data_IF_891120175700
#
_entry.id   IF_891120175700
#
_cell.length_a   1.000
_cell.length_b   1.000
_cell.length_c   1.000
_cell.angle_alpha   90.00
_cell.angle_beta   90.00
_cell.angle_gamma   90.00
#
_symmetry.space_group_name_H-M   'P 1'
#
loop_
_entity.id
_entity.type
_entity.pdbx_description
1 polymer ?
#
# COMPACT_ATOMS: atom_id res chain seq x y z
N UNK A 1 6.87 8.97 -27.17
CA UNK A 1 7.57 7.95 -27.39
C UNK A 1 8.31 8.02 -25.55
N UNK A 2 9.42 6.76 -25.10
CA UNK A 2 9.70 7.49 -23.75
C UNK A 2 11.20 8.10 -23.96
N UNK A 3 11.46 8.68 -25.10
CA UNK A 3 12.53 9.50 -25.57
C UNK A 3 12.01 10.78 -25.17
N UNK A 4 10.28 11.19 -24.63
CA UNK A 4 10.38 12.53 -24.37
C UNK A 4 10.31 12.74 -22.72
N UNK A 5 10.69 11.60 -21.96
CA UNK A 5 10.20 11.04 -20.34
C UNK A 5 11.97 10.96 -20.25
N UNK A 6 13.09 11.21 -21.03
CA UNK A 6 14.03 11.50 -20.75
C UNK A 6 14.69 12.89 -19.85
N UNK A 7 14.04 12.60 -18.41
CA UNK A 7 14.84 13.48 -17.75
C UNK A 7 16.39 14.40 -17.81
N UNK A 8 16.67 14.71 -19.04
CA UNK A 8 17.76 14.99 -19.16
C UNK A 8 18.15 15.80 -18.21
N UNK A 9 19.23 15.53 -17.05
CA UNK A 9 19.63 16.36 -16.07
C UNK A 9 19.96 15.66 -14.63
N UNK A 10 18.99 14.46 -14.05
CA UNK A 10 19.16 13.78 -13.24
C UNK A 10 20.82 13.58 -13.38
N UNK A 11 21.11 14.55 -12.17
CA UNK A 11 22.85 14.24 -11.78
C UNK A 11 22.65 12.68 -10.77
N UNK A 12 23.65 12.76 -10.62
CA UNK A 12 24.36 10.93 -10.13
C UNK A 12 23.82 11.10 -8.29
N UNK A 13 23.45 12.52 -7.83
CA UNK A 13 23.30 12.59 -6.85
C UNK A 13 21.85 12.31 -5.99
N UNK A 14 21.16 12.86 -6.89
CA UNK A 14 19.95 13.02 -7.07
C UNK A 14 19.11 11.52 -6.88
N UNK A 15 18.23 11.23 -5.14
CA UNK A 15 17.08 10.36 -5.45
C UNK A 15 16.05 10.86 -5.70
N UNK A 16 15.74 10.10 -7.22
CA UNK A 16 14.35 10.22 -7.68
C UNK A 16 13.29 9.90 -6.51
N UNK A 17 12.28 10.43 -5.99
CA UNK A 17 11.14 9.24 -5.64
C UNK A 17 10.33 10.00 -6.72
N UNK A 18 9.56 8.86 -7.23
CA UNK A 18 8.44 8.18 -7.83
C UNK A 18 6.96 7.82 -7.26
N UNK A 19 6.41 9.13 -7.48
CA UNK A 19 4.98 9.38 -7.49
C UNK A 19 4.15 9.43 -8.62
N UNK A 20 4.12 8.08 -9.25
CA UNK A 20 3.31 8.45 -10.96
C UNK A 20 2.51 6.76 -11.06
N UNK A 21 2.01 7.00 -11.89
CA UNK A 21 1.17 5.74 -12.09
C UNK A 21 1.47 4.40 -12.13
N UNK A 22 1.12 3.22 -11.69
CA UNK A 22 1.97 2.00 -11.38
C UNK A 22 2.33 1.14 -12.89
N UNK A 23 1.75 1.86 -13.70
CA UNK A 23 2.04 1.62 -15.19
C UNK A 23 3.38 1.77 -15.88
N UNK A 24 3.67 3.06 -15.26
CA UNK A 24 5.03 3.44 -15.29
C UNK A 24 6.05 3.20 -14.71
N UNK A 25 5.94 2.12 -13.15
CA UNK A 25 6.61 1.67 -12.00
C UNK A 25 8.43 1.29 -13.01
N UNK A 26 7.90 -0.03 -13.49
CA UNK A 26 8.80 -0.83 -14.64
C UNK A 26 10.23 0.49 -15.53
N UNK A 27 9.28 0.87 -16.29
CA UNK A 27 9.82 1.84 -17.54
C UNK A 27 10.65 2.55 -16.77
N UNK A 28 10.24 3.27 -15.69
CA UNK A 28 11.78 3.92 -14.48
C UNK A 28 12.09 3.13 -13.67
N UNK A 29 12.17 2.67 -13.46
CA UNK A 29 12.70 1.52 -12.37
C UNK A 29 13.82 0.88 -13.36
N UNK A 30 13.58 0.35 -14.56
CA UNK A 30 14.62 0.55 -15.56
C UNK A 30 15.31 1.68 -16.14
N UNK A 31 15.13 2.15 -16.41
CA UNK A 31 15.87 3.49 -16.63
C UNK A 31 16.83 4.11 -15.55
N UNK A 32 16.61 3.81 -14.66
CA UNK A 32 17.21 3.88 -13.49
C UNK A 32 18.36 2.79 -13.54
N UNK A 33 17.98 1.62 -13.22
CA UNK A 33 19.07 0.59 -13.02
C UNK A 33 19.89 0.80 -14.52
N UNK A 34 19.89 1.25 -15.57
CA UNK A 34 20.47 1.42 -16.90
C UNK A 34 21.47 2.75 -16.64
N UNK A 35 20.59 3.65 -16.07
CA UNK A 35 21.60 5.30 -15.20
C UNK A 35 22.29 4.69 -14.67
N UNK A 36 22.46 3.72 -13.35
CA UNK A 36 23.29 3.77 -12.31
C UNK A 36 22.96 5.05 -11.07
N UNK A 37 21.66 5.14 -11.33
CA UNK A 37 21.01 5.91 -9.93
C UNK A 37 19.90 5.01 -9.38
N UNK A 38 19.95 5.12 -8.01
CA UNK A 38 18.84 4.84 -6.90
C UNK A 38 17.65 4.70 -7.33
N UNK A 39 16.63 4.30 -6.36
CA UNK A 39 15.11 4.58 -6.72
C UNK A 39 14.23 4.55 -5.78
N UNK A 40 13.29 5.25 -5.69
CA UNK A 40 12.30 5.18 -4.13
C UNK A 40 11.24 5.43 -4.72
N UNK A 41 10.16 4.39 -4.81
CA UNK A 41 8.85 4.33 -5.31
C UNK A 41 7.78 4.11 -4.06
N UNK A 42 6.47 4.82 -4.52
CA UNK A 42 5.53 4.68 -3.34
C UNK A 42 4.49 2.98 -3.44
N UNK A 43 4.70 2.41 -4.98
CA UNK A 43 4.11 1.31 -5.12
C UNK A 43 5.01 0.47 -5.98
N UNK A 44 4.58 -0.78 -6.01
CA UNK A 44 5.39 -1.20 -6.76
C UNK A 44 4.82 -2.06 -8.02
N UNK A 45 5.10 -2.79 -9.19
CA UNK A 45 5.11 -3.13 -10.37
C UNK A 45 4.02 -4.21 -10.07
N UNK A 46 3.23 -3.76 -11.05
CA UNK A 46 1.83 -4.51 -11.01
C UNK A 46 1.89 -6.09 -11.44
N UNK A 47 0.61 -6.43 -10.82
CA UNK A 47 0.96 -8.15 -11.23
C UNK A 47 -0.03 -8.53 -11.84
N UNK A 48 0.23 -10.31 -12.23
CA UNK A 48 -0.75 -10.39 -13.24
C UNK A 48 -1.26 -11.80 -12.94
N UNK A 49 -2.86 -11.64 -12.66
CA UNK A 49 -3.64 -13.13 -12.08
C UNK A 49 -3.08 -14.68 -12.92
N UNK A 50 -3.48 -15.74 -12.20
CA UNK A 50 -2.86 -16.94 -12.71
C UNK A 50 -4.03 -16.98 -14.02
N UNK A 51 -3.58 -17.62 -15.13
CA UNK A 51 -4.16 -17.57 -16.70
C UNK A 51 -5.46 -17.98 -16.02
N UNK A 52 -4.92 -19.38 -15.63
CA UNK A 52 -6.73 -20.70 -15.70
C UNK A 52 -6.51 -20.79 -13.79
N UNK A 53 -6.38 -20.09 -12.65
CA UNK A 53 -6.69 -20.49 -11.44
C UNK A 53 -6.65 -19.17 -10.51
N UNK A 54 -7.02 -18.16 -11.08
CA UNK A 54 -6.56 -16.69 -10.88
C UNK A 54 -7.19 -16.75 -9.40
N UNK A 55 -8.20 -17.53 -8.10
CA UNK A 55 -8.78 -17.31 -7.32
C UNK A 55 -8.07 -18.51 -6.50
N UNK A 56 -7.22 -19.13 -6.90
CA UNK A 56 -6.41 -20.09 -6.18
C UNK A 56 -5.09 -20.54 -6.17
N UNK A 57 -4.74 -19.19 -7.04
CA UNK A 57 -2.90 -19.51 -7.49
C UNK A 57 -2.19 -17.96 -7.98
N UNK A 58 -1.33 -17.98 -7.14
CA UNK A 58 -0.60 -16.98 -7.78
C UNK A 58 -0.28 -16.90 -9.08
N UNK A 59 -0.70 -15.96 -10.11
CA UNK A 59 0.00 -15.56 -11.11
C UNK A 59 1.27 -14.78 -10.76
N UNK A 60 1.51 -13.80 -11.55
CA UNK A 60 2.97 -12.74 -11.03
C UNK A 60 2.54 -11.46 -10.19
N UNK A 61 3.38 -11.78 -8.70
CA UNK A 61 2.97 -10.77 -7.71
C UNK A 61 3.34 -9.58 -7.89
N UNK A 62 2.62 -8.65 -7.09
CA UNK A 62 3.00 -7.19 -7.32
C UNK A 62 4.80 -7.29 -6.31
N UNK A 63 5.60 -6.26 -7.81
CA UNK A 63 6.89 -6.21 -7.43
C UNK A 63 7.68 -7.27 -7.69
N UNK A 64 7.40 -8.71 -8.16
CA UNK A 64 8.11 -9.56 -8.66
C UNK A 64 9.37 -9.56 -9.51
N UNK A 65 8.77 -8.58 -10.45
CA UNK A 65 9.34 -7.85 -11.79
C UNK A 65 11.02 -7.10 -11.20
N UNK A 66 10.75 -6.16 -10.27
CA UNK A 66 11.33 -5.77 -9.14
C UNK A 66 12.28 -6.47 -8.79
N UNK A 67 11.96 -7.28 -7.68
CA UNK A 67 12.96 -7.94 -6.76
C UNK A 67 13.46 -9.02 -7.73
N UNK A 68 13.08 -9.39 -8.95
CA UNK A 68 13.98 -9.94 -10.07
C UNK A 68 15.05 -9.37 -10.18
N UNK A 69 15.22 -7.92 -10.19
CA UNK A 69 16.62 -7.63 -10.22
C UNK A 69 17.10 -7.22 -9.07
N UNK A 70 16.83 -7.50 -7.80
CA UNK A 70 17.78 -7.63 -6.49
C UNK A 70 19.26 -7.82 -7.18
N UNK A 71 19.84 -8.81 -7.72
CA UNK A 71 21.23 -9.36 -8.05
C UNK A 71 22.04 -7.92 -8.78
N UNK A 72 21.14 -7.82 -9.72
CA UNK A 72 21.74 -6.78 -10.79
C UNK A 72 21.78 -5.22 -10.20
N UNK A 73 21.21 -5.13 -9.77
CA UNK A 73 21.18 -3.62 -8.53
C UNK A 73 22.05 -4.06 -7.16
N UNK A 74 22.50 -4.75 -6.83
CA UNK A 74 23.53 -5.04 -5.60
C UNK A 74 24.54 -5.22 -6.51
N UNK A 75 25.06 -5.59 -7.35
CA UNK A 75 26.34 -5.96 -7.94
C UNK A 75 26.46 -4.53 -8.94
N UNK A 76 25.77 -3.60 -9.16
CA UNK A 76 25.78 -1.62 -9.65
C UNK A 76 26.17 -1.45 -8.30
N UNK A 77 26.02 -1.97 -7.16
CA UNK A 77 25.84 -1.05 -5.98
C UNK A 77 25.04 0.31 -5.47
N UNK A 78 23.66 -0.25 -6.68
CA UNK A 78 22.73 1.00 -6.02
C UNK A 78 21.75 -0.09 -5.97
N UNK A 79 21.02 0.73 -5.25
CA UNK A 79 19.44 0.60 -4.22
C UNK A 79 18.36 0.70 -5.26
N UNK A 80 17.18 0.21 -5.25
CA UNK A 80 16.04 0.59 -4.84
C UNK A 80 15.26 -0.07 -3.20
N UNK A 81 14.98 1.36 -2.80
CA UNK A 81 13.44 1.00 -1.78
C UNK A 81 12.19 1.36 -2.40
N UNK A 82 11.41 0.02 -2.66
CA UNK A 82 9.98 -0.02 -3.22
C UNK A 82 9.06 -0.25 -1.91
N UNK A 83 7.92 0.24 -2.37
CA UNK A 83 6.76 1.10 -1.24
C UNK A 83 6.79 1.37 -0.38
N UNK A 84 7.67 2.35 -0.67
CA UNK A 84 7.61 3.32 0.66
C UNK A 84 6.94 4.49 0.64
N UNK A 85 5.32 4.47 0.57
CA UNK A 85 4.41 4.96 0.71
C UNK A 85 3.50 5.13 2.25
N UNK A 86 2.48 4.65 2.33
CA UNK A 86 1.57 4.44 3.47
C UNK A 86 1.49 3.00 3.44
N UNK A 87 0.83 3.09 2.56
CA UNK A 87 -0.04 0.95 2.34
C UNK A 87 0.89 0.48 0.76
N UNK A 88 1.75 0.30 -0.03
CA UNK A 88 2.93 -0.15 1.17
C UNK A 88 3.71 0.90 1.78
N UNK A 89 4.40 0.46 2.96
CA UNK A 89 5.13 1.36 3.24
C UNK A 89 5.51 1.66 4.98
N UNK A 90 4.65 2.48 5.87
CA UNK A 90 4.08 2.32 7.02
C UNK A 90 3.75 1.61 7.80
N UNK A 91 3.14 1.04 7.18
CA UNK A 91 2.29 -0.47 7.74
C UNK A 91 3.15 -1.32 7.66
N UNK A 92 3.99 -1.75 6.74
CA UNK A 92 5.68 -2.40 6.97
C UNK A 92 6.41 -2.47 8.33
N UNK A 93 6.44 -0.96 8.25
CA UNK A 93 7.18 -0.68 9.51
C UNK A 93 6.59 -0.74 10.63
N UNK A 94 5.36 -0.67 10.96
CA UNK A 94 4.53 -1.00 11.80
C UNK A 94 4.78 -2.83 12.04
N UNK A 95 4.58 -3.53 10.85
CA UNK A 95 4.93 -5.04 10.84
C UNK A 95 6.03 -5.03 11.42
N UNK A 96 7.54 -4.37 11.13
CA UNK A 96 8.58 -4.77 11.34
C UNK A 96 8.68 -4.59 12.82
N UNK A 97 8.05 -3.35 13.47
CA UNK A 97 8.13 -2.87 15.17
C UNK A 97 7.26 -3.90 15.39
N UNK A 98 6.18 -4.43 15.17
CA UNK A 98 5.64 -5.43 16.19
C UNK A 98 6.59 -6.76 16.51
N UNK A 99 6.84 -7.58 15.13
CA UNK A 99 8.09 -8.53 15.07
C UNK A 99 9.40 -8.32 16.24
N UNK A 100 9.83 -7.07 16.12
CA UNK A 100 11.26 -6.72 16.46
C UNK A 100 10.58 -6.56 18.49
N UNK A 101 9.56 -6.01 18.38
CA UNK A 101 9.71 -5.34 20.20
C UNK A 101 8.48 -5.98 20.54
N UNK A 102 7.16 -6.17 19.85
CA UNK A 102 6.16 -6.50 21.04
C UNK A 102 5.88 -8.17 20.86
N UNK A 103 5.88 -8.76 19.66
CA UNK A 103 5.88 -10.45 19.63
C UNK A 103 7.14 -11.07 19.72
N UNK A 104 6.68 -12.17 20.56
CA UNK A 104 7.92 -13.53 19.84
C UNK A 104 7.30 -14.35 19.09
N UNK A 105 5.47 -14.48 18.52
CA UNK A 105 5.30 -15.57 18.09
C UNK A 105 3.87 -15.04 17.04
N UNK A 106 4.06 -14.44 15.90
CA UNK A 106 3.02 -14.24 15.26
C UNK A 106 2.31 -14.92 14.41
N UNK A 107 0.46 -15.09 15.05
CA UNK A 107 -0.30 -16.00 14.14
C UNK A 107 -0.99 -15.63 13.17
N UNK A 108 -1.10 -14.35 13.20
CA UNK A 108 -1.74 -13.40 11.92
C UNK A 108 -1.53 -12.18 12.20
N UNK A 109 -0.97 -11.35 11.27
CA UNK A 109 -0.53 -10.01 10.64
C UNK A 109 -2.10 -9.84 9.81
N UNK A 110 -2.43 -8.91 9.79
CA UNK A 110 -3.54 -8.36 8.85
C UNK A 110 -3.43 -6.67 8.96
N UNK A 111 -2.63 -5.93 7.72
CA UNK A 111 -2.57 -4.87 7.88
C UNK A 111 -4.09 -4.36 6.77
N UNK A 112 -4.76 -3.60 7.70
CA UNK A 112 -6.23 -2.64 7.82
C UNK A 112 -5.67 -1.34 7.59
N UNK A 113 -6.48 -0.65 6.74
CA UNK A 113 -7.01 0.43 6.36
C UNK A 113 -8.16 1.00 6.50
N UNK A 114 -8.57 2.33 6.85
CA UNK A 114 -9.93 2.83 6.99
C UNK A 114 -10.66 4.03 6.93
N UNK A 115 -11.53 4.75 6.09
CA UNK A 115 -11.78 5.76 6.89
C UNK A 115 -13.53 6.47 6.82
N UNK A 116 -13.44 7.28 7.23
CA UNK A 116 -14.77 8.12 7.46
C UNK A 116 -14.92 9.11 6.49
N UNK A 117 -14.21 9.23 5.68
CA UNK A 117 -14.21 10.39 4.62
C UNK A 117 -15.89 10.59 3.56
N UNK A 118 -15.70 11.72 3.98
CA UNK A 118 -17.06 12.44 2.86
C UNK A 118 -16.79 13.75 1.96
N UNK A 119 -17.11 13.39 0.80
CA UNK A 119 -16.43 14.12 -0.33
C UNK A 119 -18.07 15.31 -0.48
N UNK A 120 -18.01 15.92 0.15
CA UNK A 120 -19.29 17.49 0.02
C UNK A 120 -19.74 17.47 -1.89
N UNK A 121 -21.01 17.15 -1.84
CA UNK A 121 -21.28 17.55 -3.15
C UNK A 121 -21.59 15.93 -4.14
N UNK A 122 -20.91 15.09 -3.44
CA UNK A 122 -20.40 13.61 -4.10
C UNK A 122 -21.59 12.77 -3.58
N UNK A 123 -22.14 12.12 -4.16
CA UNK A 123 -22.37 10.02 -3.78
C UNK A 123 -21.72 9.35 -3.60
N UNK A 124 -20.38 8.84 -4.67
CA UNK A 124 -19.06 8.64 -4.88
C UNK A 124 -18.29 9.32 -5.21
N UNK A 125 -16.72 9.53 -4.74
CA UNK A 125 -15.90 9.88 -5.08
C UNK A 125 -14.72 9.37 -4.51
N UNK A 126 -13.27 9.14 -5.62
CA UNK A 126 -12.29 8.51 -4.98
C UNK A 126 -11.42 9.20 -4.24
N UNK A 127 -10.69 8.78 -3.26
CA UNK A 127 -10.32 9.90 -2.26
C UNK A 127 -8.68 9.88 -3.29
N UNK A 128 -8.07 9.18 -4.06
CA UNK A 128 -7.05 8.86 -5.03
C UNK A 128 -7.46 8.07 -6.30
N UNK A 129 -6.01 7.56 -7.05
CA UNK A 129 -6.38 7.79 -8.46
C UNK A 129 -7.60 6.40 -8.46
N UNK A 130 -8.56 6.69 -9.30
CA UNK A 130 -10.19 5.54 -8.81
C UNK A 130 -9.38 4.17 -10.07
N UNK A 131 -8.48 4.76 -11.01
CA UNK A 131 -7.66 3.55 -11.78
C UNK A 131 -6.80 2.60 -11.25
N UNK A 132 -5.78 3.52 -9.54
CA UNK A 132 -5.24 2.18 -8.97
C UNK A 132 -6.64 1.19 -8.19
N UNK A 133 -7.43 2.22 -7.53
CA UNK A 133 -8.44 1.67 -6.82
C UNK A 133 -8.92 0.52 -7.32
N UNK A 134 -9.32 0.22 -8.57
CA UNK A 134 -10.13 -0.20 -9.53
C UNK A 134 -8.91 -1.52 -9.52
N UNK A 135 -7.57 -1.59 -9.87
CA UNK A 135 -6.84 -2.32 -9.98
C UNK A 135 -6.19 -3.46 -8.42
N UNK A 136 -6.53 -2.64 -7.33
CA UNK A 136 -5.92 -2.82 -6.10
C UNK A 136 -7.78 -4.11 -5.83
N UNK A 137 -8.51 -3.51 -5.87
CA UNK A 137 -9.76 -4.48 -5.31
C UNK A 137 -10.41 -5.34 -6.05
N UNK A 138 -9.88 -5.03 -7.61
CA UNK A 138 -10.69 -6.28 -8.36
C UNK A 138 -9.81 -7.44 -9.38
N UNK A 139 -8.67 -6.99 -8.91
CA UNK A 139 -7.46 -8.27 -9.07
C UNK A 139 -7.63 -8.75 -7.59
N UNK A 140 -7.33 -10.51 -7.88
CA UNK A 140 -7.32 -11.38 -7.08
C UNK A 140 -6.16 -11.15 -6.08
N UNK A 141 -7.25 -11.12 -4.60
CA UNK A 141 -6.33 -10.25 -3.58
C UNK A 141 -5.12 -11.33 -2.64
N UNK A 142 -4.22 -11.26 -2.58
CA UNK A 142 -2.89 -12.22 -2.19
C UNK A 142 -3.38 -12.47 -1.07
N UNK A 143 -2.96 -13.83 -0.58
CA UNK A 143 -2.81 -14.02 1.11
C UNK A 143 -1.42 -14.87 1.16
N UNK A 144 -0.54 -14.56 1.93
CA UNK A 144 0.46 -15.67 2.64
C UNK A 144 0.08 -16.63 3.70
N UNK A 145 0.68 -17.80 3.98
CA UNK A 145 0.53 -18.76 5.21
C UNK A 145 1.82 -19.13 4.95
N UNK A 146 2.31 -19.47 6.42
CA UNK A 146 3.35 -20.27 6.49
C UNK A 146 3.08 -22.04 6.22
N UNK A 147 3.90 -22.49 5.15
CA UNK A 147 3.68 -23.81 4.75
C UNK A 147 3.23 -24.02 3.39
N UNK A 148 2.42 -23.04 3.19
CA UNK A 148 1.71 -23.29 1.80
C UNK A 148 2.35 -21.97 1.04
N UNK A 149 2.68 -20.83 1.17
CA UNK A 149 3.49 -19.95 0.91
C UNK A 149 2.27 -18.48 0.47
N UNK A 150 2.12 -17.96 -0.55
CA UNK A 150 1.58 -17.10 -1.90
C UNK A 150 0.06 -18.21 -1.75
N UNK A 151 -0.62 -17.49 -2.07
CA UNK A 151 -1.75 -17.76 -2.70
C UNK A 151 -2.66 -16.84 -2.75
N UNK A 152 -4.08 -17.25 -4.01
CA UNK A 152 -5.13 -15.96 -3.71
C UNK A 152 -6.71 -16.38 -3.68
N UNK A 153 -7.37 -15.57 -3.65
CA UNK A 153 -8.49 -15.31 -3.50
C UNK A 153 -9.47 -14.57 -4.11
N UNK A 154 -10.69 -14.77 -3.73
CA UNK A 154 -11.64 -14.28 -4.46
C UNK A 154 -11.53 -12.87 -4.20
N UNK A 155 -11.76 -11.46 -4.83
CA UNK A 155 -12.10 -10.35 -4.53
C UNK A 155 -13.32 -9.75 -3.78
N UNK A 156 -13.24 -9.12 -2.46
CA UNK A 156 -13.98 -9.14 -1.74
C UNK A 156 -13.64 -9.79 -0.47
N UNK A 157 -13.22 -11.23 -0.40
CA UNK A 157 -13.62 -12.45 -0.01
C UNK A 157 -13.16 -11.73 2.31
N UNK A 158 -13.39 -12.59 2.64
CA UNK A 158 -13.34 -12.84 4.29
C UNK A 158 -13.52 -11.18 4.45
N UNK A 159 -15.05 -11.08 4.56
CA UNK A 159 -15.85 -9.82 5.18
C UNK A 159 -15.63 -9.98 6.33
N UNK A 160 -15.05 -8.72 6.63
CA UNK A 160 -14.90 -8.42 8.44
C UNK A 160 -15.70 -7.27 9.22
N UNK A 161 -16.31 -6.49 9.91
CA UNK A 161 -16.62 -5.62 10.30
C UNK A 161 -15.19 -5.05 11.41
N UNK A 162 -14.37 -4.25 11.27
CA UNK A 162 -13.39 -3.41 12.62
C UNK A 162 -13.71 -1.93 12.72
N UNK A 163 -13.69 -1.93 13.78
CA UNK A 163 -13.83 -0.92 14.45
C UNK A 163 -12.59 0.20 14.70
N UNK A 164 -12.64 1.19 13.47
CA UNK A 164 -10.99 1.99 13.45
C UNK A 164 -11.37 2.94 15.00
N UNK A 165 -10.60 2.97 15.04
CA UNK A 165 -9.77 4.11 16.40
C UNK A 165 -10.27 5.73 15.78
N UNK A 166 -10.17 6.68 16.99
CA UNK A 166 -10.43 8.47 16.73
C UNK A 166 -11.76 8.28 16.12
N UNK A 167 -12.67 7.86 16.29
CA UNK A 167 -13.94 8.55 15.82
C UNK A 167 -14.32 7.80 14.61
N UNK A 168 -13.48 7.34 13.73
CA UNK A 168 -13.91 6.18 12.69
C UNK A 168 -14.92 5.73 12.73
N UNK A 169 -15.07 5.13 14.02
CA UNK A 169 -15.75 4.11 13.80
C UNK A 169 -15.57 2.24 13.00
N UNK A 170 -16.71 1.89 12.75
CA UNK A 170 -17.23 0.37 12.36
C UNK A 170 -16.92 0.41 10.91
N UNK A 171 -16.10 -0.06 10.03
CA UNK A 171 -16.10 0.06 8.93
C UNK A 171 -15.54 -1.81 8.05
N UNK A 172 -16.89 -1.75 6.97
CA UNK A 172 -16.75 -2.85 6.58
C UNK A 172 -15.19 -2.86 5.54
N UNK A 173 -14.47 -4.24 5.95
CA UNK A 173 -13.23 -4.48 5.49
C UNK A 173 -13.53 -5.96 4.60
N UNK A 174 -12.71 -6.33 3.55
CA UNK A 174 -12.77 -7.00 2.64
C UNK A 174 -11.18 -7.25 2.35
N UNK A 175 -10.64 -8.27 1.77
CA UNK A 175 -9.53 -8.75 1.32
C UNK A 175 -9.49 -8.45 -0.42
N UNK A 176 -8.55 -7.26 -0.45
CA UNK A 176 -7.93 -6.35 -1.45
C UNK A 176 -6.23 -6.91 -1.85
N UNK A 177 -5.92 -6.58 -3.22
CA UNK A 177 -4.80 -6.85 -3.59
C UNK A 177 -3.75 -5.97 -2.86
N UNK A 178 -2.43 -6.27 -2.35
CA UNK A 178 -1.66 -5.54 -1.80
C UNK A 178 -0.39 -5.64 -1.29
N UNK A 179 0.66 -4.73 -1.60
CA UNK A 179 1.96 -4.83 -1.30
C UNK A 179 2.46 -5.51 -0.10
N UNK A 180 1.87 -5.40 1.12
CA UNK A 180 2.32 -5.71 2.14
C UNK A 180 2.80 -7.59 2.09
N UNK A 181 1.64 -7.89 1.51
CA UNK A 181 1.34 -9.52 1.63
C UNK A 181 2.64 -10.30 0.58
N UNK A 182 3.41 -9.38 -0.26
CA UNK A 182 4.61 -9.64 -0.84
C UNK A 182 6.04 -9.40 0.04
N UNK A 183 5.78 -8.42 1.06
CA UNK A 183 6.92 -7.85 1.39
C UNK A 183 7.00 -7.85 2.82
N UNK A 184 6.18 -8.18 3.38
CA UNK A 184 5.67 -8.04 5.56
C UNK A 184 6.68 -9.96 5.29
N UNK A 185 6.23 -10.72 4.46
CA UNK A 185 6.61 -12.22 5.20
C UNK A 185 8.00 -12.30 4.46
N UNK A 186 9.04 -11.63 3.51
CA UNK A 186 10.06 -11.54 3.60
C UNK A 186 11.48 -11.35 5.03
N UNK A 187 11.09 -10.50 6.04
CA UNK A 187 11.82 -9.84 6.89
C UNK A 187 10.68 -10.70 8.30
N UNK A 188 9.43 -10.16 8.62
CA UNK A 188 8.10 -10.87 9.17
C UNK A 188 7.96 -11.84 9.66
N UNK A 189 8.34 -12.63 10.74
CA UNK A 189 8.12 -14.09 10.87
C UNK A 189 6.43 -14.58 11.47
N UNK A 190 5.63 -14.52 10.19
CA UNK A 190 4.01 -14.51 10.59
C UNK A 190 3.53 -15.88 9.76
N UNK A 191 2.68 -16.16 10.56
CA UNK A 191 2.14 -17.37 10.06
C UNK A 191 0.76 -17.51 9.35
N UNK A 192 0.08 -16.36 9.19
CA UNK A 192 -0.91 -15.59 7.86
C UNK A 192 -0.43 -14.01 8.01
N UNK A 193 -0.34 -13.59 6.53
CA UNK A 193 -0.53 -12.08 6.58
C UNK A 193 -1.51 -11.98 5.35
N UNK A 194 -2.44 -11.13 5.30
CA UNK A 194 -3.20 -10.73 4.18
C UNK A 194 -3.59 -9.05 4.73
N UNK A 195 -4.03 -8.34 3.63
CA UNK A 195 -4.53 -6.98 3.74
C UNK A 195 -6.02 -7.06 3.46
N UNK A 196 -6.42 -6.00 4.36
CA UNK A 196 -8.32 -5.75 4.11
C UNK A 196 -8.24 -4.76 3.97
N UNK A 197 -9.73 -4.27 2.91
CA UNK A 197 -9.34 -1.95 2.59
C UNK A 197 -10.96 -1.86 3.46
N UNK A 198 -11.00 -0.90 4.31
CA UNK A 198 -12.26 -0.62 4.80
C UNK A 198 -12.79 0.18 3.82
N UNK A 199 -13.60 -0.12 2.91
CA UNK A 199 -14.00 0.39 1.95
C UNK A 199 -15.92 0.62 2.28
N UNK A 200 -16.29 -0.23 3.13
CA UNK A 200 -17.88 0.27 3.32
C UNK A 200 -18.43 -0.28 2.54
N UNK A 201 -20.05 -0.90 2.74
CA UNK A 201 -20.71 -1.32 1.77
C UNK A 201 -21.45 -0.46 0.27
N UNK A 202 -21.02 0.50 0.25
CA UNK A 202 -21.88 1.51 -0.74
C UNK A 202 -20.30 1.26 -1.75
N UNK A 203 -19.22 1.06 -1.26
CA UNK A 203 -18.11 1.53 -2.25
C UNK A 203 -17.68 0.13 -2.47
N UNK A 204 -17.82 -0.82 -1.94
CA UNK A 204 -17.58 -2.64 -2.68
C UNK A 204 -18.86 -2.69 -3.24
N UNK A 205 -20.16 -2.23 -3.33
CA UNK A 205 -21.26 -2.34 -4.29
C UNK A 205 -20.94 -1.40 -5.98
N UNK A 206 -20.25 -0.39 -5.28
CA UNK A 206 -20.23 0.41 -6.42
C UNK A 206 -19.20 -0.57 -7.24
N UNK A 207 -17.99 -0.93 -6.65
CA UNK A 207 -17.20 -1.59 -7.66
C UNK A 207 -17.33 -2.84 -7.88
N UNK A 208 -18.45 -3.84 -7.22
CA UNK A 208 -18.90 -5.20 -7.88
C UNK A 208 -19.79 -4.76 -9.00
N UNK A 209 -20.65 -3.49 -9.43
CA UNK A 209 -21.58 -3.22 -10.55
C UNK A 209 -20.36 -2.68 -11.66
N UNK A 210 -19.33 -2.07 -11.19
CA UNK A 210 -18.48 -1.22 -12.62
C UNK A 210 -18.03 -2.82 -12.83
N UNK A 211 -17.56 -3.67 -12.22
CA UNK A 211 -16.72 -5.18 -12.53
C UNK A 211 -17.83 -5.77 -13.45
N UNK A 212 -19.26 -6.14 -12.98
CA UNK A 212 -20.39 -6.71 -13.61
C UNK A 212 -20.85 -5.96 -14.58
N UNK A 213 -20.24 -4.71 -15.09
CA UNK A 213 -20.52 -4.06 -16.72
C UNK A 213 -19.45 -3.92 -17.15
N UNK A 214 -18.50 -4.65 -16.97
CA UNK A 214 -17.11 -4.77 -17.64
C UNK A 214 -16.39 -3.34 -18.13
N UNK A 215 -16.64 -2.50 -17.00
CA UNK A 215 -16.11 -1.05 -17.06
C UNK A 215 -15.04 -1.30 -16.39
N UNK A 216 -14.61 -1.95 -15.73
CA UNK A 216 -12.86 -2.02 -15.41
C UNK A 216 -12.40 -2.96 -16.03
N UNK A 217 -12.64 -3.41 -17.91
CA UNK A 217 -11.40 -3.61 -18.46
C UNK A 217 -10.31 -2.46 -18.92
N UNK A 218 -9.22 -3.22 -19.31
CA UNK A 218 -7.97 -2.45 -20.05
C UNK A 218 -8.21 -2.46 -21.21
N UNK A 219 -9.01 -3.32 -21.84
CA UNK A 219 -8.84 -3.94 -23.18
C UNK A 219 -9.74 -2.69 -23.93
N UNK A 220 -9.49 -2.37 -25.11
CA UNK A 220 -9.75 -1.01 -26.15
C UNK A 220 -11.28 -1.78 -26.49
N UNK A 221 -12.24 -1.26 -26.71
CA UNK A 221 -13.54 -1.17 -27.20
C UNK A 221 -13.99 -0.60 -27.94
N UNK A 222 -14.80 -0.54 -29.43
CA UNK A 222 -14.94 0.08 -30.45
C UNK A 222 -15.91 0.84 -29.54
N UNK A 223 -16.14 2.12 -29.53
CA UNK A 223 -17.52 3.12 -29.37
C UNK A 223 -18.03 3.61 -30.79
N UNK A 224 -18.63 3.51 -31.26
CA UNK A 224 -18.78 4.39 -32.65
C UNK A 224 -17.64 5.08 -33.41
N UNK A 225 -16.60 3.76 -33.83
CA UNK A 225 -15.21 4.30 -34.47
C UNK A 225 -14.39 4.67 -33.80
N UNK A 226 -14.55 4.93 -32.02
CA UNK A 226 -13.49 5.17 -31.25
C UNK A 226 -12.79 4.46 -30.10
N UNK A 227 -11.71 3.64 -30.27
CA UNK A 227 -11.00 2.71 -29.71
C UNK A 227 -11.02 3.87 -28.24
N UNK A 228 -11.24 2.94 -27.43
CA UNK A 228 -11.21 3.47 -25.68
C UNK A 228 -11.33 2.46 -24.69
N UNK A 229 -10.61 2.52 -23.67
CA UNK A 229 -10.78 1.37 -22.80
C UNK A 229 -11.28 1.49 -21.87
N UNK A 230 -12.94 0.53 -21.14
CA UNK A 230 -13.99 1.53 -20.51
C UNK A 230 -13.13 1.95 -19.29
N UNK A 231 -12.15 1.35 -18.77
CA UNK A 231 -11.36 1.69 -16.81
C UNK A 231 -10.97 3.40 -17.25
N UNK A 232 -10.36 3.38 -18.62
CA UNK A 232 -9.93 5.13 -18.70
C UNK A 232 -11.08 5.77 -18.64
N UNK A 233 -12.66 5.60 -19.81
CA UNK A 233 -13.50 6.24 -19.27
C UNK A 233 -14.32 6.53 -18.33
N UNK A 234 -14.05 5.44 -17.53
CA UNK A 234 -14.65 5.57 -15.91
C UNK A 234 -14.08 6.72 -15.28
N UNK A 235 -12.27 6.21 -15.47
CA UNK A 235 -11.63 7.14 -14.30
C UNK A 235 -11.81 8.73 -14.62
N UNK A 236 -12.27 9.02 -16.11
CA UNK A 236 -12.11 10.11 -17.16
C UNK A 236 -13.79 11.02 -16.19
N UNK A 237 -14.60 10.13 -16.16
CA UNK A 237 -15.90 10.44 -15.94
C UNK A 237 -16.17 10.96 -14.13
N UNK A 238 -15.52 10.48 -13.37
CA UNK A 238 -15.22 10.66 -12.27
C UNK A 238 -14.68 12.53 -11.76
N UNK A 239 -14.23 12.74 -10.67
CA UNK A 239 -13.99 14.21 -10.24
C UNK A 239 -12.92 13.63 -9.75
N UNK A 240 -12.12 14.15 -10.29
CA UNK A 240 -10.10 14.53 -10.17
C UNK A 240 -9.88 14.31 -8.50
N UNK A 241 -9.43 13.05 -7.97
CA UNK A 241 -9.26 13.48 -6.61
C UNK A 241 -8.02 14.67 -5.94
N UNK A 242 -7.53 15.22 -7.24
CA UNK A 242 -6.56 16.54 -6.06
C UNK A 242 -7.43 17.38 -6.53
N UNK A 243 -8.62 17.70 -6.62
CA UNK A 243 -9.31 18.91 -6.43
C UNK A 243 -10.37 18.72 -5.26
N UNK A 244 -10.00 17.98 -4.33
CA UNK A 244 -11.01 17.19 -3.68
C UNK A 244 -10.95 17.95 -2.60
N UNK A 245 -9.56 17.87 -2.18
CA UNK A 245 -9.01 18.24 -0.76
C UNK A 245 -10.11 19.17 -0.36
N UNK A 246 -10.62 20.59 -0.12
CA UNK A 246 -11.23 21.55 0.59
C UNK A 246 -12.75 21.01 0.33
N UNK A 247 -13.12 19.92 -0.14
CA UNK A 247 -14.66 19.09 0.17
C UNK A 247 -14.72 18.05 0.66
N UNK A 248 -13.62 17.78 1.17
CA UNK A 248 -13.36 16.26 2.21
C UNK A 248 -13.76 16.30 3.26
N UNK A 249 -14.21 15.95 4.25
CA UNK A 249 -14.00 15.82 5.61
C UNK A 249 -13.84 14.31 6.22
N UNK A 250 -13.34 14.40 8.06
CA UNK A 250 -13.20 13.08 8.24
C UNK A 250 -12.19 12.63 8.65
N UNK A 251 -11.47 11.34 8.21
CA UNK A 251 -10.09 10.71 8.74
C UNK A 251 -9.68 9.53 7.83
N UNK A 252 -8.45 9.35 7.92
CA UNK A 252 -8.22 8.21 7.31
C UNK A 252 -7.35 7.40 8.36
N UNK A 253 -7.05 6.22 8.37
CA UNK A 253 -6.59 5.35 9.13
C UNK A 253 -5.60 4.01 8.55
N UNK A 254 -4.04 4.03 8.89
CA UNK A 254 -3.87 3.06 8.15
C UNK A 254 -2.91 2.43 9.05
N UNK A 255 -2.93 1.25 9.06
CA UNK A 255 -2.35 0.18 10.60
C UNK A 255 -2.36 -1.41 10.14
N UNK A 256 -1.93 -2.01 11.18
CA UNK A 256 -1.60 -3.48 11.62
C UNK A 256 -2.24 -3.74 12.31
N UNK A 257 -3.18 -5.00 12.45
CA UNK A 257 -3.65 -5.68 13.52
C UNK A 257 -2.95 -7.29 13.25
N UNK A 258 -2.06 -7.11 14.09
CA UNK A 258 -1.29 -8.40 14.97
C UNK A 258 -1.70 -9.35 16.16
N UNK A 259 -1.82 -10.91 15.75
CA UNK A 259 -2.29 -11.24 17.24
C UNK A 259 -1.41 -12.52 17.01
N UNK A 260 -0.79 -13.02 18.34
CA UNK A 260 0.63 -14.05 18.50
C UNK A 260 0.68 -13.81 19.88
N UNK A 261 1.83 -14.35 20.45
CA UNK A 261 2.10 -14.19 21.70
C UNK A 261 3.23 -13.00 21.89
N UNK A 262 3.14 -12.43 22.85
CA UNK A 262 4.07 -11.12 23.52
C UNK A 262 5.38 -11.85 23.62
N UNK A 263 6.55 -10.87 23.99
CA UNK A 263 7.81 -10.98 24.30
C UNK A 263 8.10 -11.92 25.98
N UNK A 264 7.13 -12.01 26.65
CA UNK A 264 6.74 -13.21 27.91
C UNK A 264 6.09 -14.51 27.48
N UNK A 265 5.47 -14.48 26.12
CA UNK A 265 5.16 -15.42 25.66
C UNK A 265 3.53 -15.54 26.15
N UNK A 266 3.11 -14.39 26.41
CA UNK A 266 1.21 -14.53 26.52
C UNK A 266 0.77 -14.24 25.45
N UNK A 267 -0.64 -14.26 25.51
CA UNK A 267 -1.51 -14.56 24.39
C UNK A 267 -1.71 -12.62 23.97
N UNK A 268 -1.37 -11.93 22.77
CA UNK A 268 -1.53 -10.71 22.93
C UNK A 268 -1.89 -10.03 21.68
N UNK A 269 -2.63 -9.39 21.44
CA UNK A 269 -3.26 -8.75 19.93
C UNK A 269 -3.08 -7.49 20.41
N UNK A 270 -2.64 -6.22 18.85
CA UNK A 270 -2.76 -4.53 19.37
C UNK A 270 -3.18 -4.11 17.59
N UNK A 271 -3.54 -3.53 17.66
CA UNK A 271 -3.74 -2.67 16.48
C UNK A 271 -2.60 -1.54 16.39
N UNK A 272 -1.43 -1.18 15.54
CA UNK A 272 -0.89 -0.29 15.09
C UNK A 272 -1.20 0.07 14.49
N UNK A 273 -1.17 1.87 14.43
CA UNK A 273 -1.94 2.70 13.28
C UNK A 273 -1.54 4.25 13.28
N UNK A 274 -1.54 4.63 12.43
CA UNK A 274 -1.93 5.86 12.10
C UNK A 274 -3.03 6.74 11.71
N UNK A 275 -3.40 7.73 11.91
CA UNK A 275 -4.91 8.38 11.81
C UNK A 275 -4.30 10.00 11.29
N UNK A 276 -5.03 10.32 10.33
CA UNK A 276 -4.39 11.33 9.42
C UNK A 276 -6.21 12.51 9.53
N UNK A 277 -6.55 13.07 9.79
CA UNK A 277 -7.34 14.20 9.90
C UNK A 277 -7.50 15.00 8.68
N UNK A 278 -8.38 14.98 8.10
CA UNK A 278 -8.26 15.83 6.72
C UNK A 278 -8.94 17.40 6.61
N UNK A 279 -9.51 17.81 7.80
CA UNK A 279 -9.23 19.17 7.59
C UNK A 279 -8.08 19.61 8.26
N UNK A 280 -7.18 18.80 9.02
CA UNK A 280 -5.94 19.34 9.78
C UNK A 280 -4.73 19.14 8.45
N UNK A 281 -4.89 18.73 7.94
CA UNK A 281 -3.91 18.07 6.49
C UNK A 281 -3.76 19.09 5.29
N UNK A 282 -5.79 19.82 5.91
CA UNK A 282 -5.57 21.25 4.57
C UNK A 282 -5.24 22.59 5.41
N UNK A 283 -5.50 22.37 6.55
CA UNK A 283 -4.96 23.60 7.08
C UNK A 283 -3.74 23.76 7.37
N UNK A 284 -2.89 23.00 7.33
CA UNK A 284 -1.16 22.65 7.77
C UNK A 284 -0.55 22.57 6.57
N UNK A 285 -0.67 21.80 5.72
CA UNK A 285 -0.14 21.39 4.47
C UNK A 285 -0.91 22.16 2.86
N UNK A 286 -2.02 22.27 2.86
CA UNK A 286 -2.68 22.44 1.45
C UNK A 286 -3.42 21.38 0.92
N UNK A 287 -2.89 19.97 1.54
CA UNK A 287 -3.12 19.06 0.88
C UNK A 287 -4.25 18.06 1.46
N UNK A 288 -4.88 16.79 0.89
CA UNK A 288 -5.77 15.97 1.29
C UNK A 288 -4.76 14.57 2.50
N UNK A 289 -6.02 14.64 3.55
CA UNK A 289 -5.13 13.63 4.13
C UNK A 289 -4.28 12.43 3.27
N UNK A 290 -4.25 11.92 2.79
CA UNK A 290 -3.69 10.27 1.97
C UNK A 290 -3.43 10.91 0.85
N UNK A 291 -2.80 11.93 0.84
CA UNK A 291 -1.72 12.69 -0.07
C UNK A 291 -0.18 13.09 0.75
N UNK A 292 -0.46 13.69 2.03
CA UNK A 292 0.07 13.93 3.52
C UNK A 292 0.64 12.83 3.63
N UNK A 293 -0.25 11.41 4.20
CA UNK A 293 -0.05 10.43 5.31
C UNK A 293 1.19 9.31 4.41
N UNK A 294 0.62 9.49 2.66
CA UNK A 294 1.44 8.90 1.69
C UNK A 294 2.87 9.70 1.76
N UNK A 295 3.06 11.03 1.57
CA UNK A 295 4.20 11.77 0.79
C UNK A 295 5.40 12.08 2.17
N UNK A 296 4.54 12.08 2.97
CA UNK A 296 5.85 11.99 4.18
C UNK A 296 6.49 10.60 4.47
N UNK A 297 6.20 9.11 4.27
CA UNK A 297 6.99 8.36 4.25
C UNK A 297 8.18 8.06 3.56
N UNK A 298 8.57 8.30 2.41
CA UNK A 298 9.70 7.98 1.22
C UNK A 298 10.71 9.36 1.81
N UNK A 299 9.81 10.72 2.42
CA UNK A 299 10.40 11.65 2.73
C UNK A 299 11.38 11.31 4.04
N UNK A 300 10.95 10.50 5.16
CA UNK A 300 11.85 9.94 6.49
C UNK A 300 12.91 9.26 5.66
N UNK A 301 12.12 8.31 4.80
CA UNK A 301 13.25 7.30 4.09
C UNK A 301 14.74 7.77 4.19
N UNK A 302 14.46 8.55 2.92
CA UNK A 302 15.40 9.79 2.31
C UNK A 302 15.91 10.08 3.46
N UNK A 303 15.51 10.63 4.10
CA UNK A 303 16.37 11.39 5.60
C UNK A 303 17.81 10.24 6.15
N UNK A 304 16.74 9.26 6.60
CA UNK A 304 17.21 7.63 7.12
C UNK A 304 18.64 7.48 6.34
N UNK A 305 18.48 7.04 5.44
CA UNK A 305 19.38 6.89 4.36
C UNK A 305 20.39 8.25 3.95
N UNK A 306 20.26 9.16 3.77
CA UNK A 306 21.40 10.40 3.66
C UNK A 306 22.25 10.16 4.90
N UNK A 307 21.21 9.97 6.36
CA UNK A 307 22.27 9.59 7.64
C UNK A 307 22.79 8.82 7.45
N UNK A 308 22.73 7.62 7.27
CA UNK A 308 23.41 6.32 6.87
C UNK A 308 23.11 5.40 8.08
N UNK A 309 21.73 5.54 8.74
CA UNK A 309 20.82 4.63 9.62
C UNK A 309 20.31 3.83 8.49
N UNK A 310 19.66 3.61 7.87
CA UNK A 310 18.83 2.99 6.79
C UNK A 310 19.97 2.82 5.64
N UNK A 311 20.52 1.55 5.16
CA UNK A 311 21.70 1.34 4.02
C UNK A 311 20.86 0.03 3.34
N UNK A 312 20.01 0.41 2.53
CA UNK A 312 19.47 -0.27 1.53
C UNK A 312 20.54 -0.60 0.19
N UNK A 313 20.66 -1.85 0.23
CA UNK A 313 21.13 -2.55 -1.23
C UNK A 313 20.75 -3.41 -1.82
N UNK A 314 20.52 -3.33 -3.20
CA UNK A 314 19.75 -3.99 -4.22
C UNK A 314 18.09 -4.13 -4.12
N UNK A 315 17.37 -4.50 -4.01
CA UNK A 315 16.14 -4.22 -4.03
C UNK A 315 15.20 -4.27 -2.77
N UNK A 316 14.94 -3.46 -1.88
CA UNK A 316 14.46 -3.64 -0.60
C UNK A 316 12.92 -3.00 -0.34
N UNK A 317 12.17 -3.42 0.49
CA UNK A 317 11.11 -2.81 1.13
C UNK A 317 11.11 -2.23 2.68
N UNK A 318 10.69 -1.55 3.28
CA UNK A 318 10.85 -0.90 4.14
C UNK A 318 10.59 -2.07 5.47
N UNK A 319 10.14 -2.82 5.29
CA UNK A 319 10.42 -4.13 6.70
C UNK A 319 12.21 -5.22 6.35
N UNK A 320 12.92 -4.35 5.83
CA UNK A 320 14.11 -4.78 5.89
C UNK A 320 14.77 -3.74 7.32
N UNK A 321 14.48 -2.55 7.17
CA UNK A 321 15.61 -1.69 7.99
C UNK A 321 14.37 -1.28 9.97
N UNK A 322 15.27 -1.16 10.51
CA UNK A 322 15.12 -0.81 12.40
C UNK A 322 13.96 0.58 11.91
N UNK A 323 12.90 -0.54 12.70
CA UNK A 323 11.63 0.76 12.28
C UNK A 323 11.52 1.72 13.39
N UNK A 324 12.15 1.95 14.41
CA UNK A 324 12.70 2.72 15.69
C UNK A 324 12.76 4.06 14.86
N UNK A 325 14.01 4.45 14.28
CA UNK A 325 14.64 5.77 13.88
C UNK A 325 13.77 6.26 12.75
N UNK A 326 12.66 5.63 12.26
CA UNK A 326 11.45 5.79 11.29
C UNK A 326 10.29 6.47 11.74
N UNK A 327 9.69 5.92 13.37
CA UNK A 327 8.93 5.97 13.89
C UNK A 327 8.96 7.02 14.63
N UNK A 328 10.18 7.70 15.15
CA UNK A 328 11.09 8.74 16.13
C UNK A 328 11.09 9.53 15.17
N UNK A 329 10.98 9.71 13.75
CA UNK A 329 11.21 10.99 12.76
C UNK A 329 9.80 11.21 12.15
N UNK A 330 9.17 10.05 12.16
CA UNK A 330 7.53 9.98 11.54
C UNK A 330 6.55 11.25 13.08
N UNK A 331 6.94 11.06 14.18
CA UNK A 331 6.68 11.89 15.27
C UNK A 331 6.96 13.06 15.16
N UNK A 332 8.30 13.50 14.76
CA UNK A 332 9.35 14.96 14.65
C UNK A 332 8.45 16.10 13.79
N UNK A 333 7.93 14.82 12.56
CA UNK A 333 7.37 15.63 11.48
C UNK A 333 5.88 16.30 12.09
N UNK A 334 5.43 15.77 13.05
CA UNK A 334 4.19 15.89 13.34
C UNK A 334 2.53 15.42 13.15
N UNK A 335 2.98 14.00 12.69
CA UNK A 335 2.04 13.30 12.89
C UNK A 335 2.58 11.69 13.49
N UNK A 336 1.39 11.32 14.44
CA UNK A 336 1.79 10.53 15.88
C UNK A 336 0.95 9.02 15.33
N UNK A 337 1.94 7.84 15.94
CA UNK A 337 1.39 6.46 15.65
C UNK A 337 1.43 6.33 17.22
N UNK A 338 0.05 5.29 17.06
CA UNK A 338 -0.30 4.58 18.59
C UNK A 338 -0.90 2.73 18.56
N UNK A 339 -0.30 2.47 19.34
CA UNK A 339 -0.84 0.78 19.93
C UNK A 339 -2.14 1.19 20.51
N UNK A 340 -3.46 0.25 20.20
CA UNK A 340 -4.35 -0.04 20.65
C UNK A 340 -4.58 -1.48 21.20
N UNK A 341 -4.73 -2.48 21.99
CA UNK A 341 -4.81 -3.62 22.37
C UNK A 341 -6.17 -4.11 22.05
N UNK A 342 -6.06 -5.01 21.31
CA UNK A 342 -7.18 -5.79 21.07
C UNK A 342 -7.64 -7.44 21.99
N UNK A 343 -8.80 -7.76 21.02
CA UNK A 343 -9.43 -9.10 21.59
C UNK A 343 -8.49 -10.11 21.41
N UNK A 344 -7.79 -11.11 22.53
CA UNK A 344 -6.96 -11.93 22.19
C UNK A 344 -7.74 -13.40 22.45
N UNK A 345 -8.96 -13.46 22.45
CA UNK A 345 -9.77 -14.79 21.65
C UNK A 345 -9.44 -15.17 20.51
N UNK A 346 -9.57 -16.36 21.13
CA UNK A 346 -8.60 -17.84 19.53
C UNK A 346 -7.12 -17.53 19.76
N UNK A 347 -6.61 -17.09 20.22
CA UNK A 347 -4.90 -17.02 20.24
C UNK A 347 -4.87 -18.39 21.17
N UNK A 348 -3.72 -19.71 21.00
CA UNK A 348 -3.46 -20.26 21.89
C UNK A 348 -2.12 -20.14 21.92
N UNK A 349 -1.90 -20.12 23.56
CA UNK A 349 -0.56 -20.35 23.84
C UNK A 349 0.12 -21.33 23.93
#
# INVERSE_FOLDING_TARGET
GIRDLCVTGVQTCALPIYAVDPRYVMPIFLACEIENTNYIDMAMSLSRPHPHYPYTETGVKLGDEQFARDWNWGERKIYALVGMGIEPGLSDVFAKYAADHLFSRIDSLTVLDGSNLVVEGYEFAPSFSIWTTIEECLNPPLVWEDGRGWFTTEPFSELEIFNFPEGIGPVECVNVEHEEVVLIPQKVDAKKVNFKYGLGAQFITTLKTIHMLGLDRKENVDVQGISVAPRDLLAASLPDPATLGHRMHGKTCAGVLVKGLNKEGKPYACYIYNVIDNDWSMQEYGDQAVVWQTAINPVIAMELIAKGIWKPEGVNGPEWFDPKPFLDLLEEYGTTWTIREESTEGIKS
#
